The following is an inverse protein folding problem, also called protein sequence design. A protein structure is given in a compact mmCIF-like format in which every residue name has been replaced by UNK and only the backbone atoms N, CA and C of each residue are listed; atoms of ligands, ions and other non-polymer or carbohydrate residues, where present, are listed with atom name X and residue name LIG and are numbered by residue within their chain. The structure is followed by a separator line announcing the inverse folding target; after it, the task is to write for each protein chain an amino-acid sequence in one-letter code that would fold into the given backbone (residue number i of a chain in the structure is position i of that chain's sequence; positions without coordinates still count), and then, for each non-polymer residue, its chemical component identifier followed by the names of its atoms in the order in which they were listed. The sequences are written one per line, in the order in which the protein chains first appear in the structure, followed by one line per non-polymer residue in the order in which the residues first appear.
data_IF_552542685010
#
_entry.id   IF_552542685010
#
_cell.length_a   1.000
_cell.length_b   1.000
_cell.length_c   1.000
_cell.angle_alpha   90.00
_cell.angle_beta   90.00
_cell.angle_gamma   90.00
#
_symmetry.space_group_name_H-M   'P 1'
#
loop_
_entity.id
_entity.type
_entity.pdbx_description
1 polymer ?
#
# COMPACT_ATOMS: atom_id res chain seq x y z
N UNK A 1 -14.18 5.36 -6.84
CA UNK A 1 -13.32 4.41 -7.07
C UNK A 1 -13.30 2.98 -5.87
N UNK A 2 -12.84 3.23 -4.83
CA UNK A 2 -12.82 2.41 -3.22
C UNK A 2 -14.09 2.06 -2.88
N UNK A 3 -15.25 2.80 -3.58
CA UNK A 3 -16.47 2.20 -3.03
C UNK A 3 -17.36 1.89 -3.94
N UNK A 4 -16.70 1.19 -5.01
CA UNK A 4 -17.34 0.57 -6.39
C UNK A 4 -17.15 -0.73 -5.99
N UNK A 5 -18.32 -1.32 -6.05
CA UNK A 5 -18.73 -3.10 -5.73
C UNK A 5 -17.50 -3.80 -6.03
N UNK A 6 -16.76 -3.74 -7.64
CA UNK A 6 -16.03 -4.18 -8.19
C UNK A 6 -14.76 -4.07 -8.00
N UNK A 7 -14.32 -2.73 -7.88
CA UNK A 7 -13.45 -2.19 -7.35
C UNK A 7 -12.67 -3.21 -6.17
N UNK A 8 -10.84 -3.17 -6.76
CA UNK A 8 -10.00 -4.50 -6.15
C UNK A 8 -8.85 -3.20 -5.62
N UNK A 9 -8.25 -3.50 -4.50
CA UNK A 9 -7.12 -2.32 -4.08
C UNK A 9 -5.90 -3.59 -4.57
N UNK A 10 -4.93 -3.08 -5.74
CA UNK A 10 -4.21 -3.92 -5.64
C UNK A 10 -2.78 -2.91 -5.13
N UNK A 11 -1.92 -3.56 -4.22
CA UNK A 11 -0.83 -3.00 -3.27
C UNK A 11 0.06 -3.66 -3.91
N UNK A 12 1.03 -2.54 -4.81
CA UNK A 12 2.49 -3.15 -4.63
C UNK A 12 3.34 -2.17 -4.83
N UNK A 13 4.53 -2.01 -5.99
CA UNK A 13 5.80 -1.67 -5.88
C UNK A 13 5.90 -1.07 -7.23
N UNK A 14 7.67 -1.27 -7.78
CA UNK A 14 7.85 -1.27 -9.01
C UNK A 14 6.92 -2.45 -10.17
N UNK A 15 6.74 -3.38 -9.68
CA UNK A 15 6.35 -4.68 -10.12
C UNK A 15 4.86 -3.77 -11.12
N UNK A 16 4.24 -2.92 -10.59
CA UNK A 16 2.76 -2.23 -11.07
C UNK A 16 3.42 -1.39 -12.53
N UNK A 17 4.30 -1.64 -12.75
CA UNK A 17 4.84 -0.66 -13.59
C UNK A 17 5.50 -1.40 -14.98
N UNK A 18 5.11 -2.69 -15.84
CA UNK A 18 5.63 -2.96 -16.24
C UNK A 18 5.12 -1.82 -18.32
N UNK A 19 5.85 -2.12 -19.46
CA UNK A 19 5.83 -1.71 -20.21
C UNK A 19 4.44 -1.72 -20.42
N UNK A 20 3.94 -0.55 -21.08
CA UNK A 20 2.61 -1.20 -21.98
C UNK A 20 2.35 -1.87 -22.76
N UNK A 21 1.58 -3.00 -23.13
CA UNK A 21 1.18 -4.18 -23.49
C UNK A 21 2.12 -4.67 -23.40
N UNK A 22 2.54 -5.29 -22.29
CA UNK A 22 3.14 -6.52 -21.36
C UNK A 22 2.71 -7.18 -20.78
N UNK A 23 2.62 -8.46 -20.63
CA UNK A 23 1.87 -9.30 -20.17
C UNK A 23 1.62 -9.31 -18.96
N UNK A 24 2.41 -8.80 -18.37
CA UNK A 24 3.00 -8.69 -16.99
C UNK A 24 1.93 -7.13 -16.48
N UNK A 25 1.73 -6.70 -17.33
CA UNK A 25 1.12 -5.51 -17.17
C UNK A 25 -0.08 -5.63 -16.43
N UNK A 26 -0.49 -4.91 -15.39
CA UNK A 26 -2.26 -4.93 -14.46
C UNK A 26 -2.94 -5.56 -15.24
N UNK A 27 -3.31 -4.38 -16.23
CA UNK A 27 -4.44 -4.11 -17.22
C UNK A 27 -4.33 -5.22 -17.82
N UNK A 28 -3.32 -6.01 -18.10
CA UNK A 28 -3.40 -7.21 -19.54
C UNK A 28 -3.81 -8.18 -18.65
N UNK A 29 -3.28 -8.34 -17.17
CA UNK A 29 -3.46 -9.55 -16.55
C UNK A 29 -5.00 -9.47 -16.12
N UNK A 30 -5.32 -8.34 -15.59
CA UNK A 30 -6.77 -8.32 -15.26
C UNK A 30 -7.84 -7.92 -16.28
N UNK A 31 -7.61 -8.15 -17.91
CA UNK A 31 -8.32 -7.62 -18.50
C UNK A 31 -9.59 -9.20 -19.24
N UNK A 32 -10.71 -8.98 -18.98
CA UNK A 32 -11.66 -9.53 -19.10
C UNK A 32 -12.24 -10.34 -17.74
N UNK A 33 -11.36 -9.53 -16.65
CA UNK A 33 -12.12 -9.78 -15.09
C UNK A 33 -13.51 -9.53 -14.92
N UNK A 34 -13.96 -9.76 -13.78
CA UNK A 34 -15.32 -8.95 -13.56
C UNK A 34 -15.22 -8.62 -12.31
N UNK A 35 -13.29 -7.51 -12.66
CA UNK A 35 -13.28 -6.48 -11.98
C UNK A 35 -12.95 -5.07 -11.83
N UNK A 36 -12.76 -4.10 -11.42
CA UNK A 36 -12.02 -2.69 -11.26
C UNK A 36 -10.82 -2.62 -10.54
N UNK A 37 -9.67 -3.50 -10.62
CA UNK A 37 -8.27 -3.01 -10.30
C UNK A 37 -8.12 -1.26 -10.21
N UNK A 38 -7.54 -1.17 -9.02
CA UNK A 38 -7.09 -0.15 -8.32
C UNK A 38 -5.58 -0.16 -7.76
N UNK A 39 -4.88 0.08 -8.64
CA UNK A 39 -3.25 0.20 -8.20
C UNK A 39 -2.78 1.56 -6.92
N UNK A 40 -2.27 0.91 -6.05
CA UNK A 40 -1.83 1.91 -5.32
C UNK A 40 -0.30 1.44 -4.77
N UNK A 41 0.63 1.90 -5.37
CA UNK A 41 1.74 1.92 -5.47
C UNK A 41 2.91 2.24 -6.88
N UNK A 42 4.19 2.37 -6.35
CA UNK A 42 4.90 2.68 -7.43
C UNK A 42 6.85 2.27 -6.67
N UNK A 43 7.83 2.32 -7.69
CA UNK A 43 9.17 1.92 -6.79
C UNK A 43 9.21 2.52 -5.37
N UNK A 44 9.49 1.78 -4.97
CA UNK A 44 9.95 1.82 -3.81
C UNK A 44 8.93 1.76 -2.89
N UNK A 45 7.61 1.68 -2.92
CA UNK A 45 6.75 1.44 -1.93
C UNK A 45 6.77 -0.07 -1.43
N UNK A 46 6.62 0.08 -0.03
CA UNK A 46 6.94 -1.12 0.56
C UNK A 46 5.35 -1.63 1.68
N UNK A 47 5.71 -2.63 2.76
CA UNK A 47 4.70 -2.82 3.43
C UNK A 47 4.07 -1.96 4.26
N UNK A 48 4.39 -1.41 4.93
CA UNK A 48 4.94 -0.17 5.87
C UNK A 48 3.87 1.13 4.90
N UNK A 49 4.17 1.21 3.90
CA UNK A 49 3.75 2.75 3.11
C UNK A 49 1.82 2.00 2.96
N UNK A 50 2.11 0.89 2.28
CA UNK A 50 0.47 0.04 2.45
C UNK A 50 -0.24 -0.17 3.58
N UNK A 51 0.27 -0.51 4.23
CA UNK A 51 -0.32 -0.52 5.92
C UNK A 51 -0.90 0.68 5.79
N UNK A 52 -0.13 1.92 6.22
CA UNK A 52 -0.70 3.09 6.20
C UNK A 52 -2.39 3.68 5.37
N UNK A 53 -1.47 3.31 3.99
CA UNK A 53 -2.70 3.43 2.82
C UNK A 53 -4.20 2.45 3.54
N UNK A 54 -3.91 1.57 3.81
CA UNK A 54 -4.89 0.53 3.87
C UNK A 54 -5.46 0.83 5.24
N UNK A 55 -5.17 1.37 6.30
CA UNK A 55 -5.40 1.61 7.72
C UNK A 55 -6.78 3.29 7.29
N UNK A 56 -5.90 4.08 6.39
CA UNK A 56 -6.68 5.61 5.90
C UNK A 56 -8.10 5.25 5.20
N UNK A 57 -8.11 4.43 4.05
CA UNK A 57 -9.20 4.44 3.18
C UNK A 57 -9.84 2.89 3.09
N UNK A 58 -9.43 1.64 3.56
CA UNK A 58 -9.91 0.07 3.53
C UNK A 58 -11.03 0.44 3.99
N UNK A 59 -11.46 1.15 5.05
CA UNK A 59 -13.12 1.05 5.22
C UNK A 59 -13.85 1.33 4.52
N UNK A 60 -13.85 2.21 3.55
CA UNK A 60 -14.10 2.73 2.32
C UNK A 60 -14.57 2.27 0.91
N UNK A 61 -13.84 0.52 0.96
CA UNK A 61 -13.69 0.15 0.18
C UNK A 61 -14.69 -1.04 0.58
N UNK A 62 -15.65 -1.28 -0.57
CA UNK A 62 -17.04 -2.04 -0.29
C UNK A 62 -17.25 -3.15 -0.42
N UNK A 63 -15.81 -4.22 -1.08
CA UNK A 63 -16.29 -5.03 -1.11
C UNK A 63 -15.50 -5.62 0.07
N UNK A 64 -14.65 -4.84 0.77
CA UNK A 64 -13.50 -5.19 1.94
C UNK A 64 -12.16 -6.22 1.52
N UNK A 65 -11.90 -6.20 0.28
CA UNK A 65 -11.13 -7.09 -0.33
C UNK A 65 -9.75 -6.33 -1.12
N UNK A 66 -8.19 -6.72 -0.71
CA UNK A 66 -7.46 -6.44 -1.06
C UNK A 66 -6.32 -6.97 -1.26
N UNK A 67 -5.48 -6.68 -2.48
CA UNK A 67 -4.42 -8.02 -2.74
C UNK A 67 -3.74 -6.83 -1.93
N UNK A 68 -2.15 -7.86 -1.70
CA UNK A 68 -1.05 -7.05 -1.42
C UNK A 68 0.16 -7.77 -2.11
N UNK A 69 0.94 -7.15 -3.08
CA UNK A 69 2.17 -8.00 -3.41
C UNK A 69 3.35 -7.71 -3.16
N UNK A 70 3.90 -8.72 -2.43
CA UNK A 70 5.34 -9.02 -1.63
C UNK A 70 6.40 -9.40 -1.78
N UNK A 71 7.54 -8.52 -2.55
CA UNK A 71 7.97 -8.96 -3.15
C UNK A 71 9.64 -9.28 -1.77
N UNK A 72 10.20 -10.21 -2.16
CA UNK A 72 10.53 -11.40 -0.87
C UNK A 72 12.37 -10.27 -0.94
N UNK A 73 12.57 -9.01 -2.15
CA UNK A 73 13.69 -8.43 -1.86
C UNK A 73 13.35 -7.02 -0.94
N UNK A 74 11.98 -7.32 -0.41
CA UNK A 74 11.88 -6.33 0.80
C UNK A 74 12.52 -6.85 2.13
N UNK A 75 12.81 -7.71 2.36
CA UNK A 75 13.23 -8.45 3.44
C UNK A 75 14.79 -8.79 3.75
N UNK A 76 15.53 -7.70 3.35
CA UNK A 76 16.61 -7.26 3.61
C UNK A 76 17.12 -6.85 4.85
N UNK A 77 18.33 -7.53 5.05
CA UNK A 77 19.06 -7.12 6.52
C UNK A 77 18.64 -5.64 6.66
N UNK A 78 19.08 -4.27 5.30
CA UNK A 78 18.92 -3.13 6.10
C UNK A 78 17.38 -3.16 5.91
N UNK A 79 16.41 -3.67 5.88
CA UNK A 79 14.93 -3.35 6.03
C UNK A 79 14.42 -2.39 4.80
N UNK A 80 13.96 -1.38 5.17
CA UNK A 80 13.01 0.08 4.62
C UNK A 80 14.36 1.23 4.45
N UNK A 81 14.45 1.81 3.13
CA UNK A 81 15.33 2.64 2.88
C UNK A 81 14.81 4.12 3.88
N UNK A 82 15.25 4.55 4.55
CA UNK A 82 14.35 6.24 4.89
C UNK A 82 13.71 6.49 3.29
N UNK A 83 14.81 7.18 2.52
CA UNK A 83 14.78 7.78 1.92
C UNK A 83 13.62 7.45 0.98
N UNK A 84 13.63 6.37 0.46
CA UNK A 84 12.05 5.85 -0.07
C UNK A 84 10.73 5.73 0.70
N UNK A 85 10.96 5.29 1.81
CA UNK A 85 9.36 5.81 2.71
C UNK A 85 9.34 7.13 2.90
N UNK A 86 10.03 8.09 2.85
CA UNK A 86 9.64 9.61 2.74
C UNK A 86 9.39 9.87 1.86
N UNK A 87 9.48 10.04 0.74
CA UNK A 87 8.87 9.72 -0.40
C UNK A 87 7.77 9.54 -0.72
N UNK A 88 7.48 8.10 -0.17
CA UNK A 88 6.17 7.34 -0.50
C UNK A 88 5.26 7.88 1.00
N UNK A 89 6.04 8.46 1.91
CA UNK A 89 4.69 9.08 2.94
C UNK A 89 3.78 9.84 3.09
N UNK A 90 2.60 9.71 3.30
CA UNK A 90 1.56 10.68 3.62
C UNK A 90 1.12 11.28 4.50
N UNK A 91 1.29 12.71 5.51
CA UNK A 91 0.96 12.85 6.35
C UNK A 91 -0.40 12.72 6.63
N UNK A 92 -1.45 13.18 5.27
CA UNK A 92 -2.86 12.74 5.44
C UNK A 92 -3.47 11.67 5.87
N UNK A 93 -2.70 10.76 4.97
CA UNK A 93 -3.36 9.23 5.21
C UNK A 93 -2.84 8.46 6.59
N UNK A 94 -1.39 9.07 7.29
CA UNK A 94 -1.38 8.65 8.45
C UNK A 94 -2.48 9.42 9.51
N UNK A 95 -2.71 10.68 9.28
CA UNK A 95 -4.06 10.86 10.16
C UNK A 95 -4.72 10.22 10.36
N UNK A 96 -5.55 9.82 9.14
CA UNK A 96 -6.76 9.32 8.77
C UNK A 96 -6.87 7.92 9.12
N UNK A 97 -5.12 7.22 9.36
CA UNK A 97 -4.86 6.12 9.76
C UNK A 97 -5.01 6.08 11.53
N UNK A 98 -4.64 6.77 11.96
CA UNK A 98 -5.05 7.89 13.60
C UNK A 98 -6.31 7.48 14.01
N UNK A 99 -7.03 8.27 13.21
CA UNK A 99 -8.11 8.69 13.44
C UNK A 99 -9.77 7.59 12.96
N UNK A 100 -8.97 6.43 12.75
CA UNK A 100 -9.95 5.42 11.99
C UNK A 100 -10.07 4.41 13.51
N UNK A 101 -11.66 4.51 13.70
CA UNK A 101 -11.95 3.85 14.53
C UNK A 101 -11.61 2.35 14.73
N UNK A 102 -11.58 1.88 13.61
CA UNK A 102 -11.98 0.22 13.17
C UNK A 102 -10.24 -0.46 13.31
N UNK A 103 -9.25 0.39 13.76
CA UNK A 103 -7.94 0.11 13.32
C UNK A 103 -7.67 0.06 15.06
N UNK A 104 -6.81 -1.42 15.44
CA UNK A 104 -6.40 -1.35 16.89
C UNK A 104 -5.49 -0.46 17.52
N UNK A 105 -6.19 -0.48 18.85
CA UNK A 105 -4.31 1.05 19.12
C UNK A 105 -3.25 0.56 18.85
N UNK A 106 -2.95 -0.90 19.36
CA UNK A 106 -1.81 -1.40 19.08
C UNK A 106 -1.17 -1.58 17.77
N UNK A 107 -2.16 -1.67 16.86
CA UNK A 107 -1.99 -1.45 15.36
C UNK A 107 -1.34 0.12 15.36
N UNK A 108 -1.86 0.85 15.60
CA UNK A 108 -1.13 2.16 15.76
C UNK A 108 0.12 2.98 16.16
N UNK A 109 0.21 1.69 17.55
CA UNK A 109 1.58 1.90 18.27
C UNK A 109 2.24 1.69 17.43
N UNK A 110 2.51 0.50 17.16
CA UNK A 110 3.21 -0.41 16.32
C UNK A 110 3.55 0.19 14.93
N UNK A 111 2.77 1.24 14.00
CA UNK A 111 3.11 1.61 13.05
C UNK A 111 3.89 3.36 13.66
N UNK A 112 3.51 3.58 14.66
CA UNK A 112 3.98 4.86 14.58
C UNK A 112 5.58 4.76 15.33
N UNK A 113 5.93 3.62 16.03
CA UNK A 113 6.98 3.09 16.86
C UNK A 113 7.79 2.87 15.84
N UNK A 114 7.36 2.13 14.53
CA UNK A 114 8.09 1.46 13.39
C UNK A 114 8.22 3.29 12.35
N UNK A 115 7.61 4.35 12.11
CA UNK A 115 7.62 5.46 11.34
C UNK A 115 8.84 6.03 11.98
N UNK A 116 9.10 6.17 13.56
CA UNK A 116 9.78 7.32 14.33
C UNK A 116 10.88 6.17 14.48
N UNK A 117 11.55 5.08 14.17
CA UNK A 117 12.52 4.48 13.92
C UNK A 117 13.21 4.80 12.59
N UNK A 118 12.28 4.85 11.21
CA UNK A 118 12.68 5.06 10.01
C UNK A 118 13.21 6.74 10.07
N UNK A 119 12.53 7.30 10.66
CA UNK A 119 12.87 8.99 10.49
C UNK A 119 13.63 9.43 11.29
N UNK A 120 14.27 8.80 12.74
CA UNK A 120 15.46 8.55 13.37
C UNK A 120 16.55 8.36 12.32
N UNK A 121 16.81 7.57 11.90
CA UNK A 121 18.10 7.18 10.57
C UNK A 121 18.00 8.34 9.60
N UNK A 122 17.91 9.50 9.64
CA UNK A 122 18.03 10.32 9.06
C UNK A 122 18.92 11.37 9.72
#
# INVERSE_FOLDING_TARGET
MAADEKALLIFGSSELRHGQGSGFQGDTIFDGADMNPVYVGKAGYQSLTHAITLGAVGSQAANKKAVLIVSPQWFKENGVKSTAFEAAFSEEEYIALLENPDISQETKDYINGRLQNIMADN
#
